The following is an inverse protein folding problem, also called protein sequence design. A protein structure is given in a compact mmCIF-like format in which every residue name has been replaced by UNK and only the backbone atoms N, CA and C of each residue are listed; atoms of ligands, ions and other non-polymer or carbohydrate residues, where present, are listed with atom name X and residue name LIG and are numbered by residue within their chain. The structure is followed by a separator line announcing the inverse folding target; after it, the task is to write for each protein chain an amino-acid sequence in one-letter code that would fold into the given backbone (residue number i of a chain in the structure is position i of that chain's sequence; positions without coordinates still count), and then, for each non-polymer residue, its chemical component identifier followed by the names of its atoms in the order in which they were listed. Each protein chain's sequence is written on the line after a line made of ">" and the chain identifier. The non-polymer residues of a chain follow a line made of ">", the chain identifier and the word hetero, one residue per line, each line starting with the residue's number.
data_IF_433653780638
#
_entry.id   IF_433653780638
#
_cell.length_a   1.000
_cell.length_b   1.000
_cell.length_c   1.000
_cell.angle_alpha   90.00
_cell.angle_beta   90.00
_cell.angle_gamma   90.00
#
_symmetry.space_group_name_H-M   'P 1'
#
loop_
_entity.id
_entity.type
_entity.pdbx_description
1 polymer ?
#
# COMPACT_ATOMS: atom_id res chain seq x y z
N UNK A 1 12.14 -32.19 42.33
CA UNK A 1 11.20 -32.22 41.88
C UNK A 1 10.63 -31.23 41.57
N UNK A 2 11.11 -29.72 41.75
CA UNK A 2 10.75 -28.09 41.72
C UNK A 2 11.11 -27.88 40.37
N UNK A 3 12.72 -28.30 39.92
CA UNK A 3 13.28 -27.88 38.95
C UNK A 3 12.70 -28.10 37.71
N UNK A 4 11.96 -28.97 37.42
CA UNK A 4 11.20 -29.38 35.99
C UNK A 4 9.91 -28.51 35.46
N UNK A 5 9.36 -27.83 36.79
CA UNK A 5 8.26 -26.45 36.73
C UNK A 5 9.10 -25.53 35.93
N UNK A 6 10.16 -24.93 36.51
CA UNK A 6 10.90 -23.49 35.85
C UNK A 6 11.12 -23.42 34.85
N UNK A 7 11.15 -25.03 34.42
CA UNK A 7 11.43 -24.95 33.13
C UNK A 7 10.78 -24.56 32.07
N UNK A 8 9.46 -25.37 32.43
CA UNK A 8 7.78 -25.13 32.01
C UNK A 8 7.63 -23.49 31.55
N UNK A 9 7.49 -22.76 32.81
CA UNK A 9 6.99 -21.87 32.73
C UNK A 9 8.27 -20.93 32.04
N UNK A 10 9.51 -21.09 32.11
CA UNK A 10 10.67 -19.98 30.85
C UNK A 10 10.13 -20.77 29.79
N UNK A 11 9.85 -21.90 29.26
CA UNK A 11 9.11 -22.12 28.20
C UNK A 11 7.83 -21.22 27.61
N UNK A 12 6.88 -21.58 28.28
CA UNK A 12 5.78 -20.92 27.90
C UNK A 12 6.11 -19.21 27.62
N UNK A 13 6.64 -18.47 28.55
CA UNK A 13 7.38 -17.53 28.26
C UNK A 13 8.03 -17.20 27.27
N UNK A 14 8.74 -18.26 26.63
CA UNK A 14 9.06 -18.03 25.59
C UNK A 14 8.88 -18.12 24.17
N UNK A 15 7.58 -19.10 23.94
CA UNK A 15 6.32 -19.49 23.37
C UNK A 15 5.35 -18.24 23.12
N UNK A 16 5.11 -17.31 24.58
CA UNK A 16 4.22 -16.34 24.23
C UNK A 16 5.23 -15.17 23.39
N UNK A 17 6.65 -14.91 23.60
CA UNK A 17 7.11 -13.91 23.47
C UNK A 17 7.00 -13.92 21.80
N UNK A 18 7.89 -14.77 21.61
CA UNK A 18 7.95 -15.48 19.69
C UNK A 18 5.83 -15.42 19.19
N UNK A 19 5.09 -15.73 19.31
CA UNK A 19 3.50 -15.41 19.42
C UNK A 19 3.07 -14.02 19.18
N UNK A 20 3.68 -13.12 20.14
CA UNK A 20 3.36 -11.89 20.39
C UNK A 20 3.93 -11.48 19.26
N UNK A 21 5.53 -11.67 18.71
CA UNK A 21 6.45 -11.06 17.69
C UNK A 21 5.89 -11.28 16.44
N UNK A 22 5.07 -12.55 16.54
CA UNK A 22 4.73 -12.59 14.86
C UNK A 22 3.35 -11.88 14.32
N UNK A 23 2.78 -11.06 15.44
CA UNK A 23 1.55 -10.14 15.35
C UNK A 23 2.22 -8.92 14.71
N UNK A 24 3.22 -8.81 14.02
CA UNK A 24 3.66 -7.51 13.14
C UNK A 24 2.25 -7.24 11.99
N UNK A 25 1.07 -7.00 12.19
CA UNK A 25 0.61 -6.56 11.65
C UNK A 25 0.95 -5.28 10.38
N UNK A 26 0.72 -6.00 9.19
CA UNK A 26 1.08 -6.03 8.01
C UNK A 26 -0.34 -4.32 7.80
N UNK A 27 0.02 -3.48 7.99
CA UNK A 27 -1.30 -2.09 7.64
C UNK A 27 -0.58 -1.97 6.24
N UNK A 28 -1.79 -2.61 5.04
CA UNK A 28 -1.87 -2.28 3.70
C UNK A 28 -1.64 -0.73 3.93
N UNK A 29 -0.88 -0.23 3.00
CA UNK A 29 -1.42 1.37 2.92
C UNK A 29 -2.68 2.05 2.39
N UNK A 30 -3.42 2.44 2.78
CA UNK A 30 -4.24 3.64 2.39
C UNK A 30 -4.36 4.65 0.99
N UNK A 31 -4.31 4.63 0.04
CA UNK A 31 -4.70 5.80 -0.88
C UNK A 31 -5.32 6.92 -0.49
N UNK A 32 -6.21 6.78 0.54
CA UNK A 32 -6.68 8.09 1.31
C UNK A 32 -5.59 8.49 1.78
N UNK A 33 -5.12 8.33 2.58
CA UNK A 33 -4.25 9.04 3.52
C UNK A 33 -2.71 9.39 2.89
N UNK A 34 -2.27 8.16 1.97
CA UNK A 34 -1.30 8.76 1.30
C UNK A 34 -0.88 10.21 0.11
N UNK A 35 -1.88 9.61 -0.65
CA UNK A 35 -2.05 10.63 -1.99
C UNK A 35 -3.13 11.23 -1.68
N UNK A 36 -3.01 12.33 -2.87
CA UNK A 36 -4.28 13.62 -3.56
C UNK A 36 -4.76 12.95 -4.80
N UNK A 37 -6.26 13.23 -5.35
CA UNK A 37 -6.54 13.02 -6.56
C UNK A 37 -6.29 14.31 -7.27
N UNK A 38 -5.49 14.80 -8.10
CA UNK A 38 -5.10 15.82 -9.05
C UNK A 38 -5.78 16.16 -9.80
N UNK A 39 -5.67 15.44 -10.47
CA UNK A 39 -7.06 15.88 -11.39
C UNK A 39 -7.74 14.67 -12.43
N UNK A 40 -8.79 14.83 -12.70
CA UNK A 40 -9.47 13.52 -13.85
C UNK A 40 -11.25 13.70 -13.16
N UNK A 41 -11.62 14.49 -12.60
CA UNK A 41 -12.36 13.94 -11.93
C UNK A 41 -13.34 13.18 -11.50
N UNK A 42 -13.94 12.59 -12.55
CA UNK A 42 -14.58 11.30 -11.83
C UNK A 42 -13.67 10.16 -12.89
N UNK A 43 -12.78 10.47 -13.25
CA UNK A 43 -11.58 9.47 -13.65
C UNK A 43 -11.01 8.56 -13.19
N UNK A 44 -10.71 9.58 -12.04
CA UNK A 44 -9.65 8.93 -10.71
C UNK A 44 -10.74 8.66 -9.78
N UNK A 45 -10.57 7.80 -9.09
CA UNK A 45 -11.75 6.59 -7.99
C UNK A 45 -10.61 6.10 -7.07
N UNK A 46 -10.99 6.48 -5.64
CA UNK A 46 -10.54 5.17 -5.09
C UNK A 46 -11.23 4.52 -4.44
N UNK A 47 -10.99 3.23 -3.98
CA UNK A 47 -11.96 2.15 -3.80
C UNK A 47 -11.74 1.08 -2.99
N UNK A 48 -12.21 0.38 -2.69
CA UNK A 48 -12.30 -1.27 -1.48
C UNK A 48 -11.72 -0.01 -0.02
N UNK A 49 -12.25 1.13 0.13
CA UNK A 49 -11.93 1.63 1.45
C UNK A 49 -10.57 2.26 1.30
N UNK A 50 -10.02 2.54 0.21
CA UNK A 50 -8.67 2.84 -0.17
C UNK A 50 -7.43 2.08 -0.35
N UNK A 51 -7.56 0.95 -0.62
CA UNK A 51 -6.75 0.18 -1.14
C UNK A 51 -6.93 -0.36 -2.60
N UNK A 52 -7.45 0.34 -3.57
CA UNK A 52 -7.60 0.37 -4.83
C UNK A 52 -7.65 1.94 -5.06
N UNK A 53 -6.96 1.82 -6.51
CA UNK A 53 -6.80 3.63 -6.89
C UNK A 53 -7.29 3.16 -8.71
N UNK A 54 -8.08 3.89 -9.05
CA UNK A 54 -8.68 3.33 -10.59
C UNK A 54 -8.26 4.51 -11.80
N UNK A 55 -7.41 4.53 -11.89
CA UNK A 55 -7.31 6.06 -13.03
C UNK A 55 -7.77 5.66 -14.52
N UNK A 56 -8.91 6.57 -14.97
CA UNK A 56 -9.03 5.93 -16.85
C UNK A 56 -9.01 7.72 -17.30
N UNK A 57 -8.42 7.06 -18.77
CA UNK A 57 -8.80 7.98 -19.99
C UNK A 57 -9.53 8.39 -20.85
N UNK A 58 -10.27 9.01 -21.30
CA UNK A 58 -11.08 9.13 -22.15
C UNK A 58 -10.32 10.33 -23.60
N UNK A 59 -11.35 10.52 -24.41
CA UNK A 59 -11.02 11.58 -25.61
C UNK A 59 -11.22 13.11 -25.20
N UNK A 60 -11.38 13.04 -24.09
CA UNK A 60 -11.32 14.93 -23.31
C UNK A 60 -10.22 14.56 -22.27
N UNK A 61 -9.82 13.83 -21.59
CA UNK A 61 -9.13 13.98 -20.63
C UNK A 61 -8.42 12.60 -19.98
N UNK A 62 -7.41 12.55 -19.27
CA UNK A 62 -6.62 12.01 -18.29
C UNK A 62 -6.98 11.85 -16.92
N UNK A 63 -6.30 11.45 -15.87
CA UNK A 63 -6.48 11.29 -14.20
C UNK A 63 -4.99 10.80 -14.00
N UNK A 64 -4.88 11.72 -12.88
CA UNK A 64 -3.49 11.79 -12.01
C UNK A 64 -3.92 11.50 -10.46
N UNK A 65 -2.76 11.12 -9.90
CA UNK A 65 -2.45 11.64 -8.07
C UNK A 65 -0.94 12.15 -8.04
N UNK A 66 -0.95 12.54 -6.57
CA UNK A 66 0.41 12.68 -6.31
C UNK A 66 0.55 11.92 -4.66
N UNK A 67 1.63 12.22 -4.49
CA UNK A 67 1.78 12.09 -2.57
C UNK A 67 1.35 13.33 -2.22
N UNK A 68 0.72 13.19 -0.95
CA UNK A 68 0.52 14.46 -0.09
C UNK A 68 1.80 14.57 0.66
N UNK A 69 2.42 14.15 0.93
CA UNK A 69 4.41 14.14 1.35
C UNK A 69 5.19 14.11 0.71
N UNK A 70 6.07 14.90 0.59
CA UNK A 70 7.90 15.31 -0.43
C UNK A 70 8.73 14.14 0.05
N UNK A 71 9.59 13.17 -0.42
CA UNK A 71 10.36 12.47 0.44
C UNK A 71 12.07 13.03 -0.37
N UNK A 72 12.68 13.27 0.63
CA UNK A 72 13.87 13.43 0.43
C UNK A 72 14.72 11.66 -0.11
N UNK A 73 14.28 11.16 0.79
CA UNK A 73 14.81 9.17 0.48
C UNK A 73 13.95 8.89 0.82
N UNK A 74 13.66 7.11 0.52
CA UNK A 74 12.38 6.42 0.82
C UNK A 74 12.40 5.18 -0.42
N UNK A 75 11.61 4.13 0.22
CA UNK A 75 11.19 3.31 -1.04
C UNK A 75 9.48 3.32 -1.49
N UNK A 76 9.34 3.42 -2.19
CA UNK A 76 7.77 3.49 -2.97
C UNK A 76 7.56 2.26 -3.65
N UNK A 77 6.73 1.76 -3.60
CA UNK A 77 6.38 0.20 -3.58
C UNK A 77 4.22 -0.26 -3.92
N UNK A 78 4.36 0.29 -5.07
CA UNK A 78 3.19 0.39 -5.54
C UNK A 78 2.95 -1.10 -6.68
N UNK A 79 1.68 -1.63 -6.80
CA UNK A 79 0.80 -2.70 -7.35
C UNK A 79 0.16 -1.95 -8.67
N UNK A 80 0.50 -2.08 -10.12
CA UNK A 80 -0.06 -1.96 -11.04
C UNK A 80 -0.89 -2.77 -12.05
N UNK A 81 -1.75 -2.48 -12.15
CA UNK A 81 -2.48 -3.06 -13.18
C UNK A 81 -2.77 -2.35 -13.97
N UNK A 82 -2.56 -2.86 -15.67
CA UNK A 82 -2.20 -1.85 -16.85
C UNK A 82 -3.36 -2.61 -17.58
N UNK A 83 -4.19 -1.41 -18.32
CA UNK A 83 -5.16 -1.19 -19.46
C UNK A 83 -5.13 -2.82 -20.69
N UNK A 84 -5.93 -3.39 -20.69
CA UNK A 84 -6.05 -4.86 -21.38
C UNK A 84 -6.33 -4.52 -22.89
N UNK A 85 -6.18 -5.06 -23.72
CA UNK A 85 -6.23 -5.25 -25.08
C UNK A 85 -5.45 -3.78 -25.55
N UNK A 86 -6.03 -2.98 -27.01
CA UNK A 86 -5.50 -2.07 -27.39
C UNK A 86 -5.61 -0.90 -26.62
N UNK A 87 -3.88 -0.29 -26.68
CA UNK A 87 -3.56 1.34 -25.80
C UNK A 87 -2.94 1.32 -26.81
N UNK A 88 -3.11 1.16 -28.04
CA UNK A 88 -1.93 2.48 -29.05
C UNK A 88 -2.15 3.73 -28.22
N UNK A 89 -0.70 4.23 -28.05
CA UNK A 89 -0.39 5.92 -27.99
C UNK A 89 -1.07 5.95 -26.40
N UNK A 90 -1.52 5.32 -25.32
CA UNK A 90 -1.86 4.93 -23.82
C UNK A 90 -0.19 5.03 -22.95
N UNK A 91 -0.15 5.77 -22.05
CA UNK A 91 0.53 5.91 -21.48
C UNK A 91 -0.18 6.41 -19.99
N UNK A 92 0.74 5.26 -19.10
CA UNK A 92 0.69 4.82 -17.50
C UNK A 92 2.39 5.43 -17.15
N UNK A 93 2.21 6.51 -16.35
CA UNK A 93 3.37 7.23 -15.33
C UNK A 93 3.30 6.68 -13.88
N UNK A 94 3.97 6.47 -13.81
CA UNK A 94 4.73 6.34 -11.91
C UNK A 94 6.11 7.05 -11.75
N UNK A 95 6.40 8.02 -11.25
CA UNK A 95 7.53 8.55 -11.01
C UNK A 95 7.76 9.67 -10.23
N UNK A 96 8.92 9.58 -9.58
CA UNK A 96 8.79 10.89 -9.02
C UNK A 96 8.92 12.21 -9.58
N UNK A 97 9.05 13.61 -8.70
CA UNK A 97 9.06 14.51 -8.93
C UNK A 97 9.82 15.36 -7.75
N UNK A 98 10.96 16.63 -7.99
CA UNK A 98 11.08 17.02 -7.03
C UNK A 98 11.08 18.59 -7.42
#
# INVERSE_FOLDING_TARGET
>A
MASSSTYNEFHVFMLIGIMVSSMVASCAGSFYQDFDLTWGDNRAKIFSGGQLLSLSLDKVSGSGFKSKKEYLFGRIDMQLKLVAGNSAGTVTAYYTFS
#
